data_IF_406904277832
#
_entry.id   IF_406904277832
#
_cell.length_a   1.000
_cell.length_b   1.000
_cell.length_c   1.000
_cell.angle_alpha   90.00
_cell.angle_beta   90.00
_cell.angle_gamma   90.00
#
_symmetry.space_group_name_H-M   'P 1'
#
loop_
_entity.id
_entity.type
_entity.pdbx_description
1 polymer ?
#
# COMPACT_ATOMS: atom_id res chain seq x y z
N UNK A 1 -13.55 49.65 37.53
CA UNK A 1 -12.61 49.81 37.04
C UNK A 1 -11.78 48.80 36.99
N UNK A 2 -11.76 48.36 35.85
CA UNK A 2 -10.27 47.14 35.58
C UNK A 2 -10.69 45.80 36.19
N UNK A 3 -10.82 44.33 35.77
CA UNK A 3 -10.36 43.85 34.41
C UNK A 3 -11.33 42.72 34.41
N UNK A 4 -11.70 42.61 33.23
CA UNK A 4 -12.19 41.19 32.90
C UNK A 4 -11.25 40.53 31.75
N UNK A 5 -11.43 39.10 31.54
CA UNK A 5 -10.42 38.11 30.42
C UNK A 5 -9.18 37.88 31.03
N UNK A 6 -9.12 36.11 31.63
CA UNK A 6 -8.07 35.40 30.92
C UNK A 6 -8.63 34.09 31.92
N UNK A 7 -9.24 33.28 31.11
CA UNK A 7 -9.44 32.01 31.32
C UNK A 7 -10.46 31.13 30.25
N UNK A 8 -10.56 31.34 29.53
CA UNK A 8 -11.87 30.33 28.30
C UNK A 8 -10.37 30.59 26.78
N UNK A 9 -9.30 30.48 27.26
CA UNK A 9 -8.51 29.80 26.05
C UNK A 9 -7.64 28.67 26.21
N UNK A 10 -8.11 27.63 26.77
CA UNK A 10 -7.22 26.47 26.78
C UNK A 10 -7.88 24.92 26.62
N UNK A 11 -9.33 24.96 26.26
CA UNK A 11 -10.20 24.02 26.17
C UNK A 11 -10.17 23.63 24.50
N UNK A 12 -9.62 23.76 24.04
CA UNK A 12 -10.20 23.52 22.44
C UNK A 12 -8.99 23.59 21.59
N UNK A 13 -7.91 23.84 22.28
CA UNK A 13 -6.52 23.28 21.28
C UNK A 13 -5.36 21.89 21.99
N UNK A 14 -6.17 21.00 22.13
CA UNK A 14 -6.03 19.32 22.65
C UNK A 14 -6.30 18.32 22.13
N UNK A 15 -7.71 18.34 21.57
CA UNK A 15 -8.03 17.09 20.77
C UNK A 15 -7.25 16.91 19.32
N UNK A 16 -6.36 17.45 18.82
CA UNK A 16 -5.85 17.43 17.60
C UNK A 16 -4.45 16.71 17.70
N UNK A 17 -4.00 15.86 19.04
CA UNK A 17 -2.82 15.62 18.85
C UNK A 17 -3.11 13.85 19.74
N UNK A 18 -3.30 13.03 19.31
CA UNK A 18 -3.62 11.28 19.47
C UNK A 18 -4.37 10.82 18.27
N UNK A 19 -5.31 11.61 17.38
CA UNK A 19 -5.48 10.66 16.19
C UNK A 19 -4.37 10.09 15.34
N UNK A 20 -3.70 9.19 15.39
CA UNK A 20 -2.90 8.44 14.25
C UNK A 20 -4.14 8.38 13.26
N UNK A 21 -3.26 9.47 12.03
CA UNK A 21 -3.86 9.37 10.78
C UNK A 21 -3.62 8.08 9.72
N UNK A 22 -4.66 7.77 9.14
CA UNK A 22 -4.87 6.70 8.03
C UNK A 22 -3.60 6.85 7.32
N UNK A 23 -2.73 8.12 7.37
CA UNK A 23 -1.63 8.13 6.45
C UNK A 23 -0.56 7.52 7.04
N UNK A 24 -0.18 7.35 8.31
CA UNK A 24 0.75 6.79 8.68
C UNK A 24 1.93 5.23 8.27
N UNK A 25 2.38 5.74 8.17
CA UNK A 25 3.15 3.73 7.82
C UNK A 25 2.58 2.82 8.67
N UNK A 26 2.31 3.29 9.97
CA UNK A 26 1.44 2.01 10.95
C UNK A 26 0.69 2.64 12.14
N UNK A 27 -0.71 2.73 10.71
CA UNK A 27 -1.83 3.23 11.90
C UNK A 27 -2.38 2.21 12.31
N UNK A 28 -2.43 2.64 13.78
CA UNK A 28 -2.65 1.72 15.15
C UNK A 28 -4.78 1.84 15.16
N UNK A 29 -4.77 3.02 14.79
CA UNK A 29 -7.00 2.81 14.08
C UNK A 29 -6.92 2.13 12.38
N UNK A 30 -7.86 1.68 12.29
CA UNK A 30 -8.49 1.33 11.20
C UNK A 30 -8.85 2.85 10.69
N UNK A 31 -9.00 3.02 9.33
CA UNK A 31 -8.75 3.69 8.26
C UNK A 31 -10.81 3.92 7.94
N UNK A 32 -11.46 3.82 8.67
CA UNK A 32 -12.97 3.60 8.39
C UNK A 32 -13.53 4.53 9.42
N UNK A 33 -13.38 5.63 9.68
CA UNK A 33 -14.10 6.64 10.64
C UNK A 33 -15.08 7.08 9.99
N UNK A 34 -16.32 7.73 11.02
CA UNK A 34 -17.22 8.18 10.07
C UNK A 34 -17.17 9.18 9.07
N UNK A 35 -16.44 9.83 8.94
CA UNK A 35 -16.30 11.07 7.85
C UNK A 35 -15.74 10.30 6.63
N UNK A 36 -14.82 9.39 6.47
CA UNK A 36 -14.60 8.55 5.71
C UNK A 36 -15.94 7.22 5.26
N UNK A 37 -16.37 6.57 5.80
CA UNK A 37 -17.15 6.23 5.43
C UNK A 37 -18.87 6.78 5.00
N UNK A 38 -18.59 8.52 5.23
CA UNK A 38 -19.93 9.30 5.20
C UNK A 38 -19.85 9.10 3.23
N UNK A 39 -18.66 8.84 2.56
CA UNK A 39 -18.83 8.71 1.22
C UNK A 39 -18.62 7.01 0.74
N UNK A 40 -18.91 6.22 1.90
CA UNK A 40 -19.17 4.78 1.16
C UNK A 40 -20.35 4.50 0.61
N UNK A 41 -20.61 4.75 -0.80
CA UNK A 41 -22.05 4.18 -1.31
C UNK A 41 -22.00 3.86 -2.71
N UNK A 42 -22.94 3.08 -2.73
CA UNK A 42 -23.10 2.63 -4.11
C UNK A 42 -24.33 3.34 -5.13
N UNK A 43 -24.97 4.20 -4.70
CA UNK A 43 -25.66 5.30 -5.37
C UNK A 43 -24.88 5.63 -6.30
N UNK A 44 -25.57 5.94 -7.50
CA UNK A 44 -25.06 7.06 -8.80
C UNK A 44 -24.72 8.34 -8.41
N UNK A 45 -23.15 8.60 -8.35
CA UNK A 45 -22.78 9.94 -8.42
C UNK A 45 -21.94 10.52 -9.70
N UNK A 46 -21.53 11.42 -10.02
CA UNK A 46 -20.87 12.31 -10.80
C UNK A 46 -19.70 11.87 -10.81
N UNK A 47 -19.30 11.57 -9.79
CA UNK A 47 -17.51 10.69 -9.46
C UNK A 47 -17.76 9.59 -8.52
N UNK A 48 -17.43 8.36 -8.86
CA UNK A 48 -17.38 7.01 -8.26
C UNK A 48 -15.93 6.50 -8.01
N UNK A 49 -15.15 6.39 -6.88
CA UNK A 49 -13.71 6.17 -6.63
C UNK A 49 -13.86 4.59 -6.22
N UNK A 50 -12.86 3.63 -7.02
CA UNK A 50 -12.83 2.16 -6.31
C UNK A 50 -11.35 2.62 -5.69
N UNK A 51 -11.47 1.67 -4.66
CA UNK A 51 -10.14 1.66 -3.65
C UNK A 51 -9.89 -0.27 -3.66
N UNK A 52 -8.67 -0.29 -3.90
CA UNK A 52 -8.46 -1.54 -4.13
C UNK A 52 -6.47 -1.04 -2.62
N UNK A 53 -7.20 -1.93 -1.50
CA UNK A 53 -6.25 -1.86 -0.09
C UNK A 53 -4.73 -2.53 -0.48
N UNK A 54 -3.79 -2.33 0.77
CA UNK A 54 -2.55 -3.04 0.59
C UNK A 54 -3.10 -3.92 0.80
N UNK A 55 -1.89 -5.37 1.12
CA UNK A 55 -2.05 -6.59 1.70
C UNK A 55 -2.11 -6.46 3.35
N UNK A 56 -2.84 -6.95 3.70
CA UNK A 56 -3.12 -7.61 4.95
C UNK A 56 -4.20 -6.27 5.89
N UNK A 57 -4.07 -5.46 5.07
CA UNK A 57 -5.41 -4.15 5.62
C UNK A 57 -6.71 -4.10 5.52
N UNK A 58 -7.60 -3.86 6.63
CA UNK A 58 -9.08 -4.10 6.74
C UNK A 58 -9.43 -2.90 5.71
N UNK A 59 -10.67 -3.33 4.99
CA UNK A 59 -11.19 -1.83 4.47
C UNK A 59 -11.40 -1.28 5.47
N UNK A 60 -11.20 0.77 4.60
CA UNK A 60 -11.04 0.84 2.89
C UNK A 60 -9.15 0.76 3.34
N UNK A 61 -8.76 0.67 4.76
CA UNK A 61 -7.12 0.74 3.80
C UNK A 61 -6.80 1.87 4.24
N UNK A 62 -5.54 2.41 4.31
CA UNK A 62 -5.08 3.52 4.41
C UNK A 62 -5.45 4.35 3.30
N UNK A 63 -6.45 4.07 1.78
CA UNK A 63 -6.56 4.79 0.87
C UNK A 63 -7.96 5.46 1.37
N UNK A 64 -8.46 5.42 2.55
CA UNK A 64 -9.52 5.90 3.18
C UNK A 64 -9.57 7.32 3.02
N UNK A 65 -8.12 7.88 3.71
CA UNK A 65 -8.10 9.33 4.21
C UNK A 65 -7.91 9.92 2.44
N UNK A 66 -7.13 9.39 1.59
CA UNK A 66 -6.73 10.45 0.96
C UNK A 66 -8.31 10.26 -0.37
N UNK A 67 -9.04 9.22 -0.11
CA UNK A 67 -10.69 9.16 -0.67
C UNK A 67 -11.65 10.14 0.14
N UNK A 68 -11.29 10.70 1.40
CA UNK A 68 -12.43 11.47 2.17
C UNK A 68 -11.78 12.93 1.77
N UNK A 69 -10.33 13.04 1.03
CA UNK A 69 -10.23 14.68 0.86
C UNK A 69 -10.45 14.99 -0.90
N UNK A 70 -10.03 13.59 -1.60
CA UNK A 70 -10.92 13.87 -3.02
C UNK A 70 -12.10 13.99 -2.98
N UNK A 71 -13.23 13.24 -2.53
CA UNK A 71 -14.35 13.35 -2.35
C UNK A 71 -14.76 15.12 -1.73
N UNK A 72 -13.92 15.29 -0.53
CA UNK A 72 -14.18 16.86 -0.42
C UNK A 72 -14.37 17.79 -1.48
N UNK A 73 -12.88 17.55 -1.68
CA UNK A 73 -12.18 18.68 -3.20
C UNK A 73 -12.91 17.80 -4.53
N UNK A 74 -13.52 16.94 -4.36
CA UNK A 74 -14.85 17.34 -5.48
C UNK A 74 -16.02 17.96 -5.30
N UNK A 75 -16.66 17.40 -4.30
CA UNK A 75 -18.07 17.76 -4.14
C UNK A 75 -18.73 16.73 -3.29
N UNK A 76 -19.10 17.23 -1.66
CA UNK A 76 -19.52 16.11 -0.95
C UNK A 76 -20.79 15.33 -1.22
N UNK A 77 -21.64 15.84 -2.13
CA UNK A 77 -23.18 15.24 -2.58
C UNK A 77 -22.43 14.69 -4.11
N UNK A 78 -21.66 15.15 -4.46
CA UNK A 78 -21.12 14.69 -5.92
C UNK A 78 -20.06 13.47 -6.16
N UNK A 79 -19.73 13.10 -4.92
CA UNK A 79 -18.67 11.93 -5.29
C UNK A 79 -18.92 11.22 -3.98
N UNK A 80 -18.67 9.54 -4.56
CA UNK A 80 -18.85 8.23 -3.22
C UNK A 80 -17.55 7.68 -3.75
N UNK A 81 -17.26 6.45 -2.92
CA UNK A 81 -16.48 5.37 -2.95
C UNK A 81 -17.08 4.41 -2.76
N UNK A 82 -16.70 3.33 -3.33
CA UNK A 82 -16.67 1.47 -2.69
C UNK A 82 -15.17 1.19 -3.10
N UNK A 83 -15.17 0.01 -2.10
CA UNK A 83 -14.03 -1.09 -2.22
C UNK A 83 -14.32 -1.87 -2.78
N UNK A 84 -12.35 -2.47 -3.18
CA UNK A 84 -12.46 -3.41 -4.56
C UNK A 84 -12.84 -4.86 -3.58
N UNK A 85 -14.12 -5.52 -3.36
CA UNK A 85 -13.66 -6.73 -2.66
C UNK A 85 -12.75 -7.56 -3.26
N UNK A 86 -11.89 -8.18 -2.48
CA UNK A 86 -11.36 -8.90 -2.47
C UNK A 86 -10.33 -9.40 -1.40
N UNK A 87 -9.54 -10.69 -1.16
CA UNK A 87 -9.14 -11.16 0.08
C UNK A 87 -7.90 -10.34 0.89
N UNK A 88 -7.04 -9.45 -0.07
CA UNK A 88 -5.93 -8.87 -0.11
C UNK A 88 -5.00 -9.53 1.00
N UNK A 89 -4.56 -10.74 0.37
CA UNK A 89 -3.76 -11.91 1.46
C UNK A 89 -2.44 -11.47 1.24
N UNK A 90 -1.56 -11.29 1.85
CA UNK A 90 0.33 -11.04 1.94
C UNK A 90 0.99 -12.66 1.89
N UNK A 91 2.09 -12.61 1.21
CA UNK A 91 2.59 -14.25 0.98
C UNK A 91 2.87 -14.84 2.70
N UNK A 92 2.77 -14.32 4.14
CA UNK A 92 2.45 -14.89 5.03
C UNK A 92 1.28 -15.72 5.51
N UNK A 93 0.20 -15.74 3.92
CA UNK A 93 -0.89 -16.66 4.36
C UNK A 93 -0.48 -18.13 3.67
N UNK A 94 0.70 -18.27 3.15
CA UNK A 94 0.72 -19.50 1.67
C UNK A 94 1.32 -19.17 0.88
N UNK A 95 2.09 -19.31 0.27
CA UNK A 95 3.03 -19.22 -1.09
C UNK A 95 2.20 -19.10 -2.62
N UNK A 96 1.03 -19.69 -2.66
CA UNK A 96 0.15 -18.73 -3.59
C UNK A 96 -1.26 -17.64 -3.10
N UNK A 97 -1.11 -17.47 -1.41
CA UNK A 97 -2.12 -16.74 -1.73
C UNK A 97 -1.75 -15.02 -2.14
N UNK A 98 -0.40 -14.78 -2.13
CA UNK A 98 -0.62 -13.52 -2.68
C UNK A 98 -1.24 -13.11 -4.05
N UNK A 99 -1.19 -14.56 -4.93
CA UNK A 99 -1.49 -14.56 -6.66
C UNK A 99 -3.16 -14.70 -6.50
N UNK A 100 -3.64 -15.81 -5.76
CA UNK A 100 -5.12 -16.11 -5.38
C UNK A 100 -5.23 -14.67 -5.04
N UNK A 101 -4.95 -13.88 -4.56
CA UNK A 101 -5.80 -12.26 -3.95
C UNK A 101 -5.52 -11.32 -4.59
N UNK A 102 -4.37 -11.37 -5.94
CA UNK A 102 -4.52 -10.43 -6.43
C UNK A 102 -5.20 -10.14 -7.75
N UNK A 103 -5.36 -11.69 -8.59
CA UNK A 103 -6.17 -12.29 -9.30
C UNK A 103 -7.72 -12.10 -9.32
N UNK A 104 -8.19 -12.79 -7.89
CA UNK A 104 -9.34 -12.30 -7.91
C UNK A 104 -9.85 -10.67 -7.42
N UNK A 105 -8.60 -9.87 -6.64
CA UNK A 105 -9.03 -8.58 -6.90
C UNK A 105 -8.78 -7.76 -8.18
N UNK A 106 -8.50 -8.33 -9.12
CA UNK A 106 -8.65 -7.50 -10.80
C UNK A 106 -9.55 -7.79 -11.06
N UNK A 107 -9.87 -9.38 -11.11
CA UNK A 107 -11.57 -9.57 -11.47
C UNK A 107 -12.20 -9.09 -11.11
N UNK A 108 -12.54 -9.12 -9.70
CA UNK A 108 -13.48 -8.79 -8.91
C UNK A 108 -13.69 -6.85 -9.21
N UNK A 109 -12.46 -6.44 -9.18
CA UNK A 109 -12.67 -4.76 -9.34
C UNK A 109 -13.09 -4.42 -10.98
N UNK A 110 -12.65 -5.30 -11.81
CA UNK A 110 -13.35 -4.92 -13.19
C UNK A 110 -14.66 -5.32 -13.25
N UNK A 111 -15.44 -6.35 -12.61
CA UNK A 111 -16.62 -6.71 -12.30
C UNK A 111 -17.38 -5.25 -11.51
N UNK A 112 -16.68 -5.09 -10.52
CA UNK A 112 -17.58 -3.23 -10.17
C UNK A 112 -17.39 -2.29 -10.63
N UNK A 113 -15.97 -2.24 -11.69
CA UNK A 113 -16.60 -0.94 -12.78
C UNK A 113 -17.16 -1.36 -12.97
N UNK A 114 -17.79 -2.37 -14.12
CA UNK A 114 -18.68 -2.39 -14.92
C UNK A 114 -19.87 -2.38 -14.44
N UNK A 115 -20.10 -3.05 -13.24
CA UNK A 115 -21.38 -2.82 -12.61
C UNK A 115 -22.27 -1.59 -12.33
N UNK A 116 -20.87 -1.03 -11.55
CA UNK A 116 -21.23 0.75 -11.39
C UNK A 116 -21.45 1.70 -12.64
N UNK A 117 -20.66 1.21 -14.17
CA UNK A 117 -20.57 2.04 -15.02
C UNK A 117 -22.31 1.61 -15.94
N UNK A 118 -22.59 0.12 -15.47
CA UNK A 118 -24.15 0.04 -16.51
C UNK A 118 -25.34 0.74 -15.57
N UNK A 119 -24.86 0.82 -14.14
CA UNK A 119 -26.10 1.30 -13.63
C UNK A 119 -25.86 2.81 -13.62
N UNK A 120 -24.64 3.32 -13.92
CA UNK A 120 -24.69 4.95 -13.49
C UNK A 120 -23.41 5.27 -14.92
N UNK A 121 -23.91 5.28 -16.12
CA UNK A 121 -23.21 5.51 -17.30
C UNK A 121 -22.67 6.87 -17.61
N UNK A 122 -23.09 8.04 -16.70
CA UNK A 122 -22.78 9.19 -16.55
C UNK A 122 -21.26 9.40 -15.72
N UNK A 123 -21.04 8.02 -14.89
CA UNK A 123 -20.52 8.86 -13.73
C UNK A 123 -19.39 8.76 -14.33
N UNK A 124 -17.70 9.53 -13.75
CA UNK A 124 -16.24 9.24 -14.33
C UNK A 124 -16.26 8.62 -12.76
N UNK A 125 -15.08 7.71 -13.33
CA UNK A 125 -14.30 6.61 -12.42
C UNK A 125 -13.07 6.96 -11.84
N UNK A 126 -13.00 6.74 -10.58
CA UNK A 126 -10.96 6.95 -10.13
C UNK A 126 -11.21 5.39 -9.92
N UNK A 127 -9.99 5.29 -9.60
CA UNK A 127 -9.22 4.48 -9.63
C UNK A 127 -7.87 4.11 -8.06
N UNK A 128 -8.34 3.90 -7.38
CA UNK A 128 -6.80 3.62 -5.90
C UNK A 128 -6.33 2.61 -5.97
N UNK A 129 -4.96 2.56 -6.04
CA UNK A 129 -4.75 1.36 -5.34
C UNK A 129 -3.39 1.01 -4.47
N UNK A 130 -3.16 0.68 -3.33
CA UNK A 130 -1.97 0.54 -2.54
C UNK A 130 -1.14 -0.76 -2.20
N UNK A 131 -0.13 -1.35 -2.64
CA UNK A 131 0.95 -2.13 -2.97
C UNK A 131 0.10 -2.99 -3.29
N UNK A 132 -0.59 -4.53 -3.17
CA UNK A 132 -0.89 -5.24 -3.88
C UNK A 132 -2.09 -4.67 -4.50
N UNK A 133 -3.16 -4.22 -3.45
CA UNK A 133 -3.86 -3.46 -4.77
C UNK A 133 -3.75 -1.96 -5.43
N UNK A 134 -2.46 -1.73 -5.61
CA UNK A 134 -1.82 -0.93 -6.34
C UNK A 134 -1.78 -2.06 -7.91
N UNK A 135 -0.92 -3.32 -7.84
CA UNK A 135 -0.99 -4.28 -8.59
C UNK A 135 -2.35 -4.87 -9.22
N UNK A 136 -3.34 -4.57 -7.93
CA UNK A 136 -4.23 -5.55 -8.84
C UNK A 136 -4.91 -3.70 -9.76
N UNK A 137 -5.16 -2.71 -8.75
CA UNK A 137 -5.74 -1.65 -9.77
C UNK A 137 -5.17 -1.55 -10.92
N UNK A 138 -3.44 -1.74 -11.76
CA UNK A 138 -3.40 -1.55 -12.77
C UNK A 138 -3.11 -3.12 -14.03
N UNK A 139 -3.05 -3.96 -12.74
CA UNK A 139 -4.19 -5.58 -13.56
C UNK A 139 -5.60 -5.33 -14.29
N UNK A 140 -6.42 -4.20 -13.38
CA UNK A 140 -7.60 -4.00 -13.86
C UNK A 140 -7.56 -3.34 -15.54
N UNK A 141 -6.82 -2.57 -15.54
CA UNK A 141 -6.47 -1.26 -16.45
C UNK A 141 -5.32 -1.94 -17.48
N UNK A 142 -4.51 -2.96 -17.23
CA UNK A 142 -3.42 -3.16 -18.10
C UNK A 142 -3.61 -4.94 -18.45
N UNK A 143 -4.31 -5.42 -17.96
CA UNK A 143 -4.27 -6.95 -17.53
C UNK A 143 -2.89 -7.52 -16.68
N UNK A 144 -3.08 -8.17 -16.03
CA UNK A 144 -2.39 -9.10 -15.07
C UNK A 144 -2.23 -11.00 -15.37
N UNK A 145 -1.97 -10.94 -14.02
CA UNK A 145 -1.06 -12.37 -14.44
C UNK A 145 0.61 -12.46 -14.13
N UNK A 146 0.91 -13.76 -14.46
CA UNK A 146 2.47 -13.96 -14.27
C UNK A 146 2.93 -14.70 -13.05
N UNK A 147 4.33 -14.89 -13.34
CA UNK A 147 5.22 -15.49 -12.17
C UNK A 147 5.41 -14.05 -11.30
N UNK A 148 4.89 -14.12 -9.76
CA UNK A 148 5.34 -13.25 -9.17
C UNK A 148 5.76 -13.83 -7.53
N UNK A 149 6.83 -13.37 -6.91
CA UNK A 149 7.29 -14.35 -5.27
C UNK A 149 6.95 -15.38 -6.13
N UNK A 150 7.12 -16.66 -5.24
CA UNK A 150 7.35 -17.85 -5.46
C UNK A 150 5.32 -18.58 -6.26
N UNK A 151 4.90 -17.56 -6.58
CA UNK A 151 3.49 -18.20 -7.17
C UNK A 151 3.28 -17.44 -8.79
N UNK A 152 2.38 -18.15 -9.76
CA UNK A 152 1.69 -17.61 -10.59
C UNK A 152 0.40 -17.06 -10.26
N UNK A 153 0.24 -16.09 -10.96
CA UNK A 153 -1.18 -15.27 -10.93
C UNK A 153 -1.79 -15.67 -12.27
N UNK A 154 -2.87 -15.84 -12.14
CA UNK A 154 -3.93 -16.25 -13.23
C UNK A 154 -3.95 -15.01 -13.98
N UNK A 155 -3.99 -15.21 -15.46
CA UNK A 155 -4.39 -13.69 -16.44
C UNK A 155 -5.43 -13.04 -16.19
N UNK A 156 -6.11 -11.73 -16.24
CA UNK A 156 -7.41 -11.42 -16.62
C UNK A 156 -6.89 -10.41 -17.83
N UNK A 157 -8.02 -10.01 -18.71
CA UNK A 157 -7.54 -9.27 -20.10
C UNK A 157 -8.08 -7.45 -19.21
N UNK A 158 -7.25 -6.69 -20.04
CA UNK A 158 -6.85 -5.36 -19.72
C UNK A 158 -8.47 -5.02 -19.54
N UNK A 159 -8.93 -3.58 -18.70
CA UNK A 159 -10.01 -2.77 -19.52
C UNK A 159 -9.95 -2.02 -20.72
N UNK A 160 -10.72 -2.23 -21.28
CA UNK A 160 -10.96 -1.30 -22.82
C UNK A 160 -10.81 -0.14 -22.70
N UNK A 161 -9.86 0.60 -23.03
CA UNK A 161 -9.68 2.37 -22.98
C UNK A 161 -10.71 2.79 -23.66
N UNK A 162 -11.10 2.43 -24.60
CA UNK A 162 -11.95 3.04 -25.76
C UNK A 162 -13.30 2.94 -25.66
N UNK A 163 -13.83 2.24 -24.64
CA UNK A 163 -15.20 2.07 -24.84
C UNK A 163 -15.65 1.79 -22.75
N UNK A 164 -16.67 1.92 -22.23
CA UNK A 164 -16.97 2.22 -21.01
C UNK A 164 -17.08 0.14 -20.74
N UNK A 165 -16.29 0.30 -19.45
CA UNK A 165 -15.99 1.27 -18.43
C UNK A 165 -14.66 1.97 -18.89
N UNK A 166 -14.18 1.45 -19.47
CA UNK A 166 -12.58 1.87 -18.99
C UNK A 166 -12.19 3.30 -19.96
N UNK A 167 -13.00 3.61 -20.82
CA UNK A 167 -13.01 4.98 -21.10
C UNK A 167 -13.97 5.99 -20.51
N UNK A 168 -14.36 5.38 -18.72
CA UNK A 168 -15.08 6.56 -18.35
C UNK A 168 -14.07 7.09 -16.94
N UNK A 169 -13.07 5.83 -16.94
CA UNK A 169 -11.62 6.22 -16.08
C UNK A 169 -10.84 7.68 -16.47
N UNK A 170 -11.65 9.06 -15.53
CA UNK A 170 -11.15 10.02 -15.10
C UNK A 170 -9.51 10.15 -14.66
N UNK A 171 -9.35 9.40 -13.31
CA UNK A 171 -8.18 9.71 -13.15
C UNK A 171 -7.78 8.45 -11.99
N UNK A 172 -6.35 7.91 -12.51
CA UNK A 172 -5.96 6.82 -11.51
C UNK A 172 -4.62 6.63 -10.98
N UNK A 173 -4.42 6.50 -9.11
CA UNK A 173 -3.30 6.51 -8.72
C UNK A 173 -2.78 5.51 -8.11
N UNK A 174 -2.09 4.82 -8.26
CA UNK A 174 -1.09 3.54 -7.41
C UNK A 174 -0.01 3.92 -6.67
N UNK A 175 0.16 3.55 -5.37
CA UNK A 175 1.41 3.26 -4.57
C UNK A 175 1.75 2.31 -4.56
N UNK A 176 3.29 2.08 -4.83
CA UNK A 176 4.10 1.18 -4.43
C UNK A 176 3.70 -0.47 -5.24
N UNK A 177 3.24 -0.14 -6.56
CA UNK A 177 2.86 -1.51 -7.26
C UNK A 177 3.91 -2.44 -7.24
N UNK A 178 3.38 -3.85 -6.78
CA UNK A 178 4.47 -4.92 -6.72
C UNK A 178 4.33 -5.52 -8.00
N UNK A 179 3.90 -5.20 -8.89
CA UNK A 179 4.02 -5.48 -10.32
C UNK A 179 4.18 -4.66 -11.46
N UNK A 180 5.29 -3.93 -11.42
CA UNK A 180 5.28 -2.62 -12.17
C UNK A 180 6.63 -2.88 -13.51
N UNK A 181 6.71 -2.06 -14.47
CA UNK A 181 7.76 -1.61 -15.14
C UNK A 181 8.25 -0.55 -14.63
N UNK A 182 9.71 -0.04 -15.03
CA UNK A 182 10.71 1.49 -15.08
C UNK A 182 10.64 2.15 -15.82
N UNK A 183 11.02 3.15 -16.28
CA UNK A 183 10.84 3.79 -17.32
C UNK A 183 9.75 4.30 -17.88
N UNK A 184 8.75 4.27 -17.32
CA UNK A 184 7.08 4.49 -17.47
C UNK A 184 6.54 6.34 -17.01
N UNK A 185 6.71 6.81 -18.53
CA UNK A 185 6.12 8.23 -17.82
C UNK A 185 4.94 8.57 -17.00
N UNK A 186 4.10 7.65 -16.35
CA UNK A 186 3.06 7.37 -15.77
C UNK A 186 3.60 7.55 -14.07
N UNK A 187 5.07 6.68 -14.79
CA UNK A 187 5.09 6.80 -12.91
C UNK A 187 6.10 8.32 -12.39
N UNK A 188 5.90 8.40 -10.88
CA UNK A 188 6.16 8.95 -10.15
C UNK A 188 7.19 8.92 -9.02
N UNK A 189 8.42 9.64 -8.99
CA UNK A 189 9.36 9.40 -8.05
C UNK A 189 10.61 8.93 -8.52
N UNK A 190 11.57 8.84 -7.34
CA UNK A 190 12.90 8.30 -8.39
C UNK A 190 13.57 7.11 -7.91
N UNK A 191 12.08 6.07 -7.51
CA UNK A 191 11.94 4.37 -8.32
C UNK A 191 11.51 4.45 -9.90
N UNK A 192 11.50 5.44 -10.48
CA UNK A 192 11.30 5.25 -12.17
C UNK A 192 12.08 4.42 -12.84
N UNK A 193 13.34 4.37 -12.29
CA UNK A 193 14.77 3.77 -13.00
C UNK A 193 14.25 2.18 -12.32
N UNK A 194 13.61 2.19 -11.75
CA UNK A 194 13.17 -0.23 -11.36
C UNK A 194 11.95 -0.37 -11.43
N UNK A 195 12.23 -1.85 -11.83
CA UNK A 195 10.78 -2.68 -11.58
C UNK A 195 10.43 -3.19 -10.49
N UNK A 196 9.37 -3.27 -10.07
CA UNK A 196 8.58 -3.99 -8.90
C UNK A 196 9.42 -5.46 -8.93
N UNK A 197 8.76 -6.12 -7.80
CA UNK A 197 9.21 -7.45 -8.05
C UNK A 197 9.32 -8.02 -8.80
N UNK A 198 8.28 -7.51 -9.76
CA UNK A 198 8.02 -8.55 -11.70
C UNK A 198 7.92 -7.15 -11.95
N UNK A 199 8.46 -7.21 -13.32
CA UNK A 199 8.23 -6.37 -14.49
C UNK A 199 6.75 -6.94 -15.34
N UNK A 200 5.49 -5.76 -16.06
CA UNK A 200 5.15 -6.04 -16.33
C UNK A 200 5.37 -6.43 -18.28
N UNK A 201 4.70 -7.74 -18.48
CA UNK A 201 4.62 -7.73 -20.08
C UNK A 201 4.45 -6.65 -20.84
N UNK A 202 5.24 -6.81 -21.76
CA UNK A 202 5.32 -5.69 -23.19
C UNK A 202 3.43 -5.76 -23.47
N UNK A 203 2.97 -6.55 -23.54
CA UNK A 203 1.27 -6.14 -24.05
C UNK A 203 0.18 -5.91 -22.71
N UNK A 204 0.64 -5.96 -21.56
CA UNK A 204 0.77 -5.52 -20.28
C UNK A 204 0.60 -4.17 -20.25
N UNK A 205 1.90 -3.67 -20.37
CA UNK A 205 2.30 -2.22 -20.75
C UNK A 205 1.88 -1.55 -21.58
N UNK A 206 1.47 -2.12 -22.88
CA UNK A 206 0.98 -1.47 -24.28
C UNK A 206 -0.35 -1.31 -23.81
N UNK A 207 -1.12 -2.02 -22.55
CA UNK A 207 -2.37 -1.20 -22.52
C UNK A 207 -2.21 -0.66 -21.07
N UNK A 208 -1.32 -0.56 -20.35
CA UNK A 208 -1.46 0.60 -19.33
C UNK A 208 -1.01 1.60 -19.92
N UNK A 209 -0.26 1.70 -21.16
CA UNK A 209 0.00 3.34 -21.53
C UNK A 209 -1.11 3.70 -22.61
N UNK A 210 -2.25 3.03 -22.82
CA UNK A 210 -3.67 3.92 -22.95
C UNK A 210 -3.88 4.97 -21.78
N UNK A 211 -3.73 4.62 -20.20
CA UNK A 211 -4.10 4.93 -19.65
C UNK A 211 -3.11 6.44 -18.96
N UNK A 212 -1.91 6.42 -19.82
CA UNK A 212 -0.80 7.25 -19.19
C UNK A 212 -1.40 8.79 -19.06
N UNK A 213 -2.37 9.14 -19.64
CA UNK A 213 -2.88 10.75 -19.74
C UNK A 213 -3.49 10.36 -18.59
N UNK A 214 -4.23 9.85 -17.72
CA UNK A 214 -4.85 10.06 -16.78
C UNK A 214 -4.16 8.84 -15.04
N UNK A 215 -3.01 7.98 -15.50
CA UNK A 215 -2.78 7.26 -14.24
C UNK A 215 -1.24 8.17 -13.89
N UNK A 216 -1.12 8.03 -12.57
CA UNK A 216 0.02 8.02 -11.79
C UNK A 216 0.31 7.00 -11.46
N UNK A 217 1.70 6.40 -11.20
CA UNK A 217 2.55 4.84 -10.48
C UNK A 217 3.54 6.13 -9.37
N UNK A 218 3.08 5.73 -8.22
CA UNK A 218 3.93 6.40 -7.08
C UNK A 218 4.69 5.04 -6.88
N UNK A 219 6.32 5.59 -7.13
CA UNK A 219 7.18 4.67 -6.44
C UNK A 219 8.31 5.42 -5.72
N UNK A 220 8.77 5.16 -4.43
CA UNK A 220 9.92 6.24 -4.12
C UNK A 220 11.05 5.07 -4.45
N UNK A 221 12.56 5.75 -4.20
CA UNK A 221 13.69 5.15 -3.81
C UNK A 221 13.51 4.61 -3.42
N UNK A 222 14.59 3.55 -3.08
CA UNK A 222 14.82 2.58 -1.39
C UNK A 222 13.25 1.53 -1.30
N UNK A 223 12.29 1.95 -2.11
CA UNK A 223 11.14 0.75 -2.11
C UNK A 223 11.13 -0.89 -1.88
N UNK A 224 11.14 -1.46 -1.06
CA UNK A 224 12.04 -2.44 -1.45
C UNK A 224 10.91 -3.56 -2.38
N UNK A 225 9.95 -3.22 -2.76
CA UNK A 225 8.53 -3.97 -3.50
C UNK A 225 8.19 -3.33 -4.63
N UNK A 226 8.72 -1.88 -4.93
CA UNK A 226 8.19 -1.45 -6.59
C UNK A 226 9.40 -0.70 -6.76
N UNK A 227 10.33 -0.73 -6.13
CA UNK A 227 11.89 -0.46 -6.60
C UNK A 227 12.98 -1.40 -6.39
N UNK A 228 12.63 -2.92 -6.78
CA UNK A 228 13.14 -4.04 -6.62
C UNK A 228 15.35 -3.59 -6.73
N UNK A 229 16.11 -3.44 -5.83
CA UNK A 229 17.35 -3.41 -6.46
C UNK A 229 17.90 -1.47 -6.30
N UNK A 230 16.77 -0.92 -5.79
CA UNK A 230 17.50 0.54 -5.54
C UNK A 230 18.19 0.51 -3.89
N UNK A 231 19.31 0.51 -3.53
CA UNK A 231 19.78 0.86 -2.15
C UNK A 231 20.40 1.62 -1.87
N UNK A 232 20.31 2.05 -0.34
CA UNK A 232 19.70 1.50 0.70
C UNK A 232 18.35 0.81 0.50
N UNK A 233 17.88 -0.60 0.71
CA UNK A 233 16.70 -1.02 0.45
C UNK A 233 15.67 -0.31 1.92
N UNK A 234 14.52 -0.05 2.08
CA UNK A 234 14.01 0.84 3.34
C UNK A 234 12.38 0.69 3.27
N UNK A 235 12.21 -0.13 4.19
CA UNK A 235 10.41 -0.64 4.13
C UNK A 235 9.40 0.56 4.56
N UNK A 236 10.33 1.43 5.37
CA UNK A 236 9.23 3.01 5.12
C UNK A 236 9.35 3.88 4.12
N UNK A 237 10.10 3.43 2.88
CA UNK A 237 9.45 4.00 1.58
C UNK A 237 8.38 3.33 0.84
N UNK A 238 8.24 2.36 1.56
CA UNK A 238 6.67 1.20 0.99
C UNK A 238 5.33 1.96 1.72
N UNK A 239 5.66 2.86 3.04
CA UNK A 239 4.59 2.86 4.04
C UNK A 239 4.40 4.19 3.64
N UNK A 240 5.39 5.35 3.36
CA UNK A 240 5.27 6.91 4.22
C UNK A 240 4.17 7.74 2.93
N UNK A 241 4.03 6.94 1.82
CA UNK A 241 3.36 7.53 0.37
C UNK A 241 2.11 8.36 0.81
N UNK A 242 1.45 7.88 1.77
CA UNK A 242 0.71 8.74 2.45
C UNK A 242 0.52 9.82 3.52
N UNK A 243 1.86 10.12 4.01
CA UNK A 243 2.49 11.17 4.61
C UNK A 243 2.87 12.15 3.47
N UNK A 244 3.84 12.16 2.36
CA UNK A 244 4.46 12.72 1.59
C UNK A 244 3.84 13.44 0.01
N UNK A 245 2.54 12.07 -0.11
CA UNK A 245 2.07 12.54 -1.58
C UNK A 245 0.25 12.91 -1.31
N UNK A 246 -0.08 12.35 -0.24
CA UNK A 246 -1.69 12.43 0.27
C UNK A 246 -2.20 13.72 -0.35
N UNK A 247 -1.95 15.13 -0.04
CA UNK A 247 -2.14 16.20 -0.69
C UNK A 247 -2.14 16.59 -1.52
N UNK A 248 -0.76 16.70 -2.28
CA UNK A 248 -0.41 16.33 -3.79
C UNK A 248 -1.33 15.68 -4.91
N UNK A 249 -1.83 13.91 -4.49
CA UNK A 249 -2.29 13.51 -5.47
C UNK A 249 -3.93 13.95 -5.08
N UNK A 250 -4.38 14.05 -4.00
CA UNK A 250 -5.84 14.34 -3.82
C UNK A 250 -6.00 15.51 -4.92
N UNK A 251 -4.98 16.60 -4.78
CA UNK A 251 -4.95 18.13 -5.54
C UNK A 251 -5.25 17.52 -7.32
N UNK A 252 -4.27 16.82 -7.37
CA UNK A 252 -4.07 16.01 -8.86
C UNK A 252 -5.69 15.12 -9.51
N UNK A 253 -5.95 14.24 -8.49
CA UNK A 253 -6.92 13.98 -8.76
C UNK A 253 -8.34 14.89 -8.87
N UNK A 254 -8.38 15.48 -7.94
CA UNK A 254 -9.50 16.40 -7.91
C UNK A 254 -9.29 17.31 -9.56
N UNK A 255 -8.56 17.90 -9.57
CA UNK A 255 -7.71 18.76 -10.99
C UNK A 255 -8.53 17.97 -12.28
N UNK A 256 -8.01 16.59 -12.62
CA UNK A 256 -7.64 15.79 -13.54
C UNK A 256 -9.54 15.87 -13.63
N UNK A 257 -10.32 15.27 -12.74
CA UNK A 257 -11.62 14.67 -12.82
C UNK A 257 -12.20 15.55 -13.53
N UNK A 258 -12.13 16.83 -12.16
CA UNK A 258 -12.96 18.44 -13.12
C UNK A 258 -12.48 18.61 -14.28
N UNK A 259 -11.83 18.10 -15.03
CA UNK A 259 -11.21 18.47 -16.42
C UNK A 259 -10.07 19.32 -16.94
N UNK A 260 -9.50 19.79 -15.75
CA UNK A 260 -8.43 20.68 -15.45
C UNK A 260 -7.42 20.13 -16.36
N UNK A 261 -6.97 20.83 -17.20
CA UNK A 261 -5.13 21.04 -17.32
C UNK A 261 -4.30 20.99 -16.19
N UNK A 262 -3.73 19.69 -15.57
CA UNK A 262 -3.09 19.45 -14.71
C UNK A 262 -1.46 18.94 -15.05
N UNK A 263 -0.64 19.23 -14.75
CA UNK A 263 0.88 17.85 -14.97
C UNK A 263 0.79 17.12 -13.75
N UNK A 264 1.43 15.43 -14.22
CA UNK A 264 2.16 15.21 -13.26
C UNK A 264 3.22 15.68 -12.56
N UNK A 265 3.01 15.72 -11.37
CA UNK A 265 3.77 15.79 -10.11
C UNK A 265 5.37 15.52 -10.40
N UNK A 266 6.09 16.54 -10.63
CA UNK A 266 7.62 16.50 -11.03
C UNK A 266 8.38 15.39 -10.84
N UNK A 267 8.99 14.93 -11.55
CA UNK A 267 9.77 13.56 -10.83
C UNK A 267 11.12 13.49 -9.70
N UNK A 268 11.73 15.03 -9.59
CA UNK A 268 12.76 15.55 -8.68
C UNK A 268 11.78 16.41 -7.93
N UNK A 269 11.85 16.33 -6.49
CA UNK A 269 11.80 17.23 -5.45
C UNK A 269 11.31 16.36 -3.94
N UNK A 270 12.00 15.66 -3.37
CA UNK A 270 12.30 15.31 -2.20
C UNK A 270 13.59 14.77 -1.47
N UNK A 271 14.77 15.94 -1.88
CA UNK A 271 15.53 16.08 -0.87
C UNK A 271 15.81 17.75 -0.04
N UNK A 272 14.92 17.19 0.88
CA UNK A 272 15.20 17.98 2.33
C UNK A 272 16.58 16.99 2.48
N UNK A 273 17.70 17.98 2.22
CA UNK A 273 18.92 17.57 3.08
C UNK A 273 18.77 17.86 4.24
N UNK A 274 19.06 17.08 4.97
CA UNK A 274 19.39 17.10 6.32
C UNK A 274 21.05 17.57 6.67
N UNK A 275 21.23 18.33 6.81
CA UNK A 275 22.32 19.30 7.25
C UNK A 275 23.10 18.20 8.35
N UNK A 276 23.76 17.64 8.53
CA UNK A 276 24.25 17.18 9.90
C UNK A 276 24.75 18.11 10.63
N UNK A 277 23.98 17.96 11.62
CA UNK A 277 24.13 18.86 13.56
C UNK A 277 26.06 19.22 13.26
N UNK A 278 26.51 19.94 13.20
CA UNK A 278 27.91 20.07 13.80
C UNK A 278 27.97 20.07 15.38
N UNK A 279 28.58 18.89 15.07
CA UNK A 279 29.39 18.48 16.90
C UNK A 279 30.62 19.37 17.07
N UNK A 280 30.05 20.16 18.11
CA UNK A 280 31.22 20.68 18.78
C UNK A 280 32.06 19.53 19.52
N UNK A 281 33.18 19.78 19.01
CA UNK A 281 34.65 19.21 19.76
C UNK A 281 35.05 19.81 20.76
N UNK A 282 35.12 19.19 22.07
CA UNK A 282 36.08 19.04 22.66
C UNK A 282 36.87 18.12 23.32
N UNK A 283 38.46 18.12 23.10
CA UNK A 283 39.50 17.51 23.37
C UNK A 283 40.32 17.90 23.82
N UNK A 284 40.44 16.94 25.02
CA UNK A 284 41.87 16.81 25.77
C UNK A 284 41.90 15.10 26.55
N UNK A 285 42.27 14.70 25.58
CA UNK A 285 43.67 13.58 25.92
C UNK A 285 44.80 13.74 27.55
N UNK A 286 45.22 12.39 27.68
CA UNK A 286 45.23 11.12 27.77
C UNK A 286 45.96 10.45 28.91
N UNK A 287 45.93 9.04 28.96
CA UNK A 287 46.68 8.43 30.11
C UNK A 287 46.76 6.99 29.54
N UNK A 288 48.53 6.30 29.04
CA UNK A 288 48.55 5.16 29.02
C UNK A 288 48.62 4.12 30.08
N UNK A 289 48.85 2.53 29.90
CA UNK A 289 49.37 1.54 29.10
C UNK A 289 48.88 0.50 29.76
N UNK A 290 49.03 -0.83 28.98
CA UNK A 290 49.07 -1.87 29.25
C UNK A 290 49.16 -2.95 28.21
N UNK A 291 49.75 -3.70 27.86
CA UNK A 291 50.15 -5.24 26.41
C UNK A 291 50.40 -6.16 26.97
N UNK A 292 50.02 -7.12 25.67
CA UNK A 292 50.68 -8.24 25.93
C UNK A 292 49.37 -9.23 26.39
N UNK A 293 49.15 -10.47 26.01
CA UNK A 293 49.51 -11.34 24.45
C UNK A 293 48.45 -12.78 24.19
N UNK A 294 48.78 -13.73 23.70
CA UNK A 294 48.61 -14.95 23.32
C UNK A 294 47.41 -16.17 23.75
N UNK A 295 47.00 -16.94 22.73
CA UNK A 295 46.44 -18.33 22.91
C UNK A 295 45.64 -18.60 22.18
N UNK A 296 46.48 -19.58 21.69
CA UNK A 296 46.11 -20.43 20.40
C UNK A 296 45.29 -21.19 20.39
N UNK A 297 44.08 -21.89 19.09
CA UNK A 297 44.04 -23.38 18.80
C UNK A 297 42.71 -24.03 18.90
N UNK A 298 42.55 -24.75 17.48
CA UNK A 298 41.37 -25.10 17.67
C UNK A 298 41.10 -26.66 18.31
N UNK A 299 39.72 -27.23 18.05
CA UNK A 299 39.86 -28.47 17.49
C UNK A 299 38.21 -28.85 17.20
N UNK A 300 38.28 -29.54 16.19
CA UNK A 300 36.97 -30.16 15.80
C UNK A 300 36.60 -31.63 16.80
N UNK A 301 34.95 -31.72 16.60
CA UNK A 301 34.69 -33.31 16.69
C UNK A 301 32.87 -33.17 16.90
N UNK A 302 32.32 -33.79 15.92
CA UNK A 302 31.39 -34.86 15.26
C UNK A 302 30.94 -35.81 15.62
N UNK A 303 29.77 -35.96 15.06
CA UNK A 303 28.94 -37.13 15.07
C UNK A 303 28.11 -37.36 15.96
N UNK A 304 26.65 -38.06 16.00
CA UNK A 304 26.34 -39.27 15.06
C UNK A 304 24.63 -39.19 15.66
N UNK A 305 23.53 -39.30 14.34
CA UNK A 305 22.79 -40.20 13.75
C UNK A 305 22.37 -40.97 14.85
N UNK A 306 20.83 -40.98 14.63
CA UNK A 306 19.90 -42.46 14.64
C UNK A 306 18.28 -42.13 13.93
N UNK A 307 17.61 -42.66 13.00
CA UNK A 307 16.36 -43.38 12.49
C UNK A 307 15.42 -43.33 13.77
N UNK A 308 14.33 -43.18 12.42
CA UNK A 308 13.07 -43.85 11.94
C UNK A 308 12.12 -44.60 13.27
N UNK A 309 11.10 -44.11 13.32
CA UNK A 309 9.98 -45.09 12.95
C UNK A 309 8.33 -44.44 12.81
N UNK A 310 7.58 -45.04 12.28
CA UNK A 310 6.55 -45.60 11.58
C UNK A 310 5.23 -45.37 12.84
N UNK A 311 3.73 -45.53 12.70
CA UNK A 311 3.24 -45.42 11.58
C UNK A 311 1.56 -45.38 12.14
N UNK A 312 0.77 -44.65 10.98
CA UNK A 312 -0.58 -45.33 10.97
C UNK A 312 -1.56 -45.47 11.61
N UNK A 313 -3.04 -45.18 11.40
CA UNK A 313 -4.10 -45.90 11.65
C UNK A 313 -5.12 -44.61 12.39
N UNK A 314 -6.19 -44.57 12.65
CA UNK A 314 -7.25 -44.67 12.07
C UNK A 314 -8.70 -44.11 12.32
N UNK A 315 -9.47 -43.69 11.73
CA UNK A 315 -10.91 -43.83 12.04
C UNK A 315 -11.75 -42.70 13.31
N UNK A 316 -11.73 -41.57 13.17
CA UNK A 316 -13.62 -41.50 12.95
C UNK A 316 -14.79 -41.50 14.39
N UNK A 317 -15.19 -40.66 14.82
CA UNK A 317 -16.31 -39.97 15.12
C UNK A 317 -17.01 -38.44 15.36
N UNK A 318 -18.18 -38.74 15.04
CA UNK A 318 -18.69 -37.65 15.23
C UNK A 318 -19.68 -37.06 16.78
N UNK A 319 -20.05 -36.13 17.17
CA UNK A 319 -20.80 -35.38 18.19
C UNK A 319 -19.80 -33.96 18.69
N UNK A 320 -20.45 -32.99 18.90
CA UNK A 320 -21.84 -32.18 19.02
C UNK A 320 -20.98 -30.82 19.52
N UNK A 321 -22.03 -29.75 18.71
CA UNK A 321 -21.77 -28.10 19.39
C UNK A 321 -21.79 -27.88 21.13
N UNK A 322 -20.32 -26.87 21.14
CA UNK A 322 -20.62 -25.98 22.07
C UNK A 322 -19.11 -25.23 21.98
N UNK A 323 -20.21 -23.85 22.50
CA UNK A 323 -19.45 -22.62 22.81
C UNK A 323 -18.28 -21.94 22.62
N UNK A 324 -17.88 -21.13 21.53
CA UNK A 324 -16.19 -20.41 21.69
C UNK A 324 -16.69 -19.72 22.46
N UNK A 325 -15.55 -19.81 23.64
CA UNK A 325 -15.01 -18.94 24.47
C UNK A 325 -13.51 -17.87 23.96
N UNK A 326 -13.54 -17.19 23.19
CA UNK A 326 -12.51 -16.70 22.99
C UNK A 326 -11.42 -16.72 24.01
N UNK A 327 -10.35 -17.38 24.15
CA UNK A 327 -9.19 -17.01 24.98
C UNK A 327 -8.22 -16.44 24.18
N UNK A 328 -8.03 -15.18 24.86
CA UNK A 328 -6.35 -14.57 24.34
C UNK A 328 -5.43 -15.05 25.08
N UNK A 329 -4.50 -15.14 23.64
CA UNK A 329 -3.25 -15.66 24.10
C UNK A 329 -2.08 -14.18 23.86
N UNK A 330 -1.84 -13.62 24.64
CA UNK A 330 -0.75 -12.76 24.26
C UNK A 330 0.69 -13.25 24.33
N UNK A 331 1.16 -13.63 23.34
CA UNK A 331 3.02 -14.00 23.15
C UNK A 331 3.77 -13.19 23.40
N UNK A 332 4.53 -12.71 24.18
CA UNK A 332 5.44 -12.11 24.57
C UNK A 332 6.83 -13.05 23.85
N UNK A 333 7.53 -12.76 22.85
CA UNK A 333 8.51 -13.35 22.33
C UNK A 333 9.55 -12.03 21.53
N UNK A 334 10.18 -12.70 21.68
CA UNK A 334 11.95 -11.85 21.25
C UNK A 334 12.52 -11.39 20.20
N UNK A 335 12.49 -10.38 19.50
CA UNK A 335 13.05 -9.87 17.75
C UNK A 335 14.26 -10.77 17.64
N UNK A 336 13.78 -11.76 16.77
CA UNK A 336 14.79 -11.51 15.50
C UNK A 336 13.88 -11.42 14.25
N UNK A 337 13.72 -9.92 13.57
CA UNK A 337 13.32 -9.93 12.07
C UNK A 337 13.90 -10.67 10.76
N UNK A 338 12.97 -11.43 10.77
CA UNK A 338 13.03 -11.68 9.20
C UNK A 338 12.08 -11.47 8.25
N UNK A 339 12.74 -11.24 7.10
CA UNK A 339 12.22 -10.89 6.12
C UNK A 339 10.74 -11.55 5.79
N UNK A 340 9.83 -12.00 5.99
CA UNK A 340 8.48 -12.56 6.29
C UNK A 340 7.16 -11.71 6.02
N UNK A 341 7.31 -10.70 6.20
CA UNK A 341 6.33 -9.73 5.98
C UNK A 341 6.29 -8.84 4.67
N UNK A 342 5.95 -9.65 3.48
CA UNK A 342 6.07 -8.35 1.91
C UNK A 342 5.13 -9.35 1.51
#
# INVERSE_FOLDING_TARGET
>A
MFNLALSALALFGALALAQERCDAPYPNVYCNTTEILAYQSDDCKPYHVFIARGSDEPYPGRLGNITSEICKGIGKDDCSFENIEYPAKSTAWGVDEWCKSAAKGAANGQAQVKAYSDKCSHSKLILLGYSQGASVTQDMMGGGGGQVFQCTQDTNPALDRSTSPGANVVAAVTFGAVARSKNQNFTVGEGVHYDGTRARTPEQLEALQKYANVFLDYCHYGDPICAVGSEPANVTAHLDYFLEHNEEVSKWIVAKAKGNAVSAPSQSTASKSIAPAKATVEAATPTSAGASATGTSAAEASQASSTSNHGSTGAGSTLTAGDYVASVMVVLGTTLFSVALL
#
